data_IF_032140335841
#
_entry.id   IF_032140335841
#
_cell.length_a   1.000
_cell.length_b   1.000
_cell.length_c   1.000
_cell.angle_alpha   90.00
_cell.angle_beta   90.00
_cell.angle_gamma   90.00
#
_symmetry.space_group_name_H-M   'P 1'
#
loop_
_entity.id
_entity.type
_entity.pdbx_description
1 polymer ?
#
# COMPACT_ATOMS: atom_id res chain seq x y z
N UNK A 1 -1.46 -15.41 1.20
CA UNK A 1 -0.93 -15.53 2.56
C UNK A 1 0.77 -15.30 3.12
N UNK A 2 1.59 -16.35 1.80
CA UNK A 2 3.13 -15.91 1.40
C UNK A 2 3.62 -14.34 1.15
N UNK A 3 2.57 -14.15 0.33
CA UNK A 3 3.21 -12.47 -0.38
C UNK A 3 2.53 -11.35 0.23
N UNK A 4 1.78 -11.48 1.34
CA UNK A 4 1.12 -10.68 2.67
C UNK A 4 2.45 -10.54 3.47
N UNK A 5 2.89 -11.21 3.87
CA UNK A 5 3.78 -11.35 5.19
C UNK A 5 5.48 -11.35 4.52
N UNK A 6 5.58 -11.71 3.31
CA UNK A 6 7.08 -11.36 2.53
C UNK A 6 7.20 -9.50 2.59
N UNK A 7 5.61 -9.01 1.89
CA UNK A 7 5.62 -7.77 1.52
C UNK A 7 5.69 -6.81 3.02
N UNK A 8 5.05 -7.71 3.60
CA UNK A 8 4.90 -6.70 4.81
C UNK A 8 6.14 -6.65 5.51
N UNK A 9 6.73 -7.69 6.04
CA UNK A 9 7.84 -7.89 6.78
C UNK A 9 9.34 -7.02 6.18
N UNK A 10 9.19 -7.13 4.72
CA UNK A 10 10.02 -6.40 3.61
C UNK A 10 9.66 -4.52 4.14
N UNK A 11 8.63 -4.65 4.14
CA UNK A 11 8.42 -3.09 4.70
C UNK A 11 8.53 -2.49 6.07
N UNK A 12 7.81 -3.11 7.01
CA UNK A 12 8.32 -2.92 8.30
C UNK A 12 10.60 -3.15 8.36
N UNK A 13 11.31 -3.91 7.66
CA UNK A 13 12.42 -3.85 7.99
C UNK A 13 13.09 -2.63 7.53
N UNK A 14 12.12 -2.30 6.07
CA UNK A 14 12.86 -1.15 5.44
C UNK A 14 12.63 -0.06 6.44
N UNK A 15 11.89 -0.03 7.06
CA UNK A 15 11.35 1.12 8.41
C UNK A 15 12.43 1.15 9.43
N UNK A 16 12.54 0.03 9.77
CA UNK A 16 13.03 -0.63 10.70
C UNK A 16 14.53 0.26 11.06
N UNK A 17 15.25 0.39 9.80
CA UNK A 17 16.97 0.73 9.00
C UNK A 17 16.63 1.91 8.31
N UNK A 18 15.32 2.99 8.94
CA UNK A 18 15.82 4.39 8.08
C UNK A 18 16.77 5.35 9.68
N UNK A 19 17.24 6.11 9.19
CA UNK A 19 17.91 6.93 10.68
C UNK A 19 16.75 8.40 10.74
N UNK A 20 16.84 8.92 11.73
CA UNK A 20 16.04 9.96 12.17
C UNK A 20 15.56 11.04 11.39
N UNK A 21 16.69 10.99 10.41
CA UNK A 21 16.57 12.21 9.90
C UNK A 21 15.49 11.56 8.30
N UNK A 22 15.87 10.64 8.11
CA UNK A 22 15.15 10.14 7.21
C UNK A 22 13.57 10.82 7.40
N UNK A 23 13.05 10.98 8.62
CA UNK A 23 11.47 10.75 8.81
C UNK A 23 10.82 12.07 8.22
N UNK A 24 12.09 13.16 8.27
CA UNK A 24 11.64 14.64 7.77
C UNK A 24 12.09 14.63 6.19
N UNK A 25 12.11 13.43 5.44
CA UNK A 25 12.44 13.74 4.09
C UNK A 25 11.13 13.33 3.37
N UNK A 26 11.07 14.02 2.16
CA UNK A 26 9.59 13.66 1.12
C UNK A 26 9.43 12.33 1.51
N UNK A 27 8.33 11.64 1.15
CA UNK A 27 7.51 10.17 0.90
C UNK A 27 7.46 10.40 -0.82
N UNK A 28 7.17 9.46 -1.07
CA UNK A 28 6.21 9.12 -2.52
C UNK A 28 4.97 9.45 -3.02
N UNK A 29 4.04 9.42 -1.40
CA UNK A 29 3.13 9.99 -1.01
C UNK A 29 3.48 11.78 -1.33
N UNK A 30 2.28 12.71 -2.19
CA UNK A 30 2.42 13.84 -2.45
C UNK A 30 1.94 14.13 -1.59
N UNK A 31 3.21 14.90 -1.18
CA UNK A 31 2.75 16.21 0.49
C UNK A 31 3.22 15.55 1.63
N UNK A 32 3.03 14.69 1.78
CA UNK A 32 3.55 13.32 2.54
C UNK A 32 5.06 13.14 3.19
N UNK A 33 5.84 13.57 4.36
CA UNK A 33 6.72 13.15 4.65
C UNK A 33 6.90 11.55 5.40
N UNK A 34 8.39 11.11 5.14
CA UNK A 34 8.18 9.62 5.52
C UNK A 34 7.75 9.47 6.87
N UNK A 35 8.08 10.91 7.66
CA UNK A 35 7.07 10.29 8.86
C UNK A 35 5.71 9.69 8.84
N UNK A 36 5.48 10.78 7.96
CA UNK A 36 3.50 10.89 7.45
C UNK A 36 2.68 9.48 6.86
N UNK A 37 4.03 8.89 6.24
CA UNK A 37 3.59 7.58 5.75
C UNK A 37 3.94 6.43 6.99
N UNK A 38 5.05 6.62 7.54
CA UNK A 38 5.29 5.41 8.62
C UNK A 38 4.04 5.40 9.76
N UNK A 39 3.53 7.04 10.01
CA UNK A 39 1.96 6.81 10.52
C UNK A 39 1.07 6.01 9.81
N UNK A 40 0.96 6.48 8.81
CA UNK A 40 -0.28 5.47 7.92
C UNK A 40 -0.16 4.24 7.82
N UNK A 41 1.03 4.13 7.95
CA UNK A 41 1.21 2.52 8.10
C UNK A 41 0.48 1.86 9.55
N UNK A 42 1.00 2.63 10.68
CA UNK A 42 -0.08 2.08 12.08
C UNK A 42 -1.43 2.12 11.99
N UNK A 43 -2.12 2.78 10.70
CA UNK A 43 -3.30 3.20 10.82
C UNK A 43 -3.45 1.46 9.88
N UNK A 44 -2.86 1.02 8.76
CA UNK A 44 -2.95 0.14 7.90
C UNK A 44 -2.87 -1.06 8.83
N UNK A 45 -1.74 -1.09 9.72
CA UNK A 45 -1.77 -2.19 10.51
C UNK A 45 -2.91 -2.47 11.68
N UNK A 46 -3.59 -1.86 12.24
CA UNK A 46 -4.98 -1.95 12.28
C UNK A 46 -6.09 -2.08 12.02
N UNK A 47 -5.98 -1.06 10.72
CA UNK A 47 -7.15 -2.31 9.71
C UNK A 47 -7.20 -3.61 9.80
N UNK A 48 -6.20 -4.00 9.29
CA UNK A 48 -6.07 -5.45 9.36
C UNK A 48 -6.40 -6.26 10.26
N UNK A 49 -6.10 -5.98 11.82
CA UNK A 49 -6.08 -6.33 12.61
C UNK A 49 -7.73 -6.22 13.06
N UNK A 50 -8.45 -5.00 12.37
CA UNK A 50 -10.07 -5.10 12.77
C UNK A 50 -10.63 -5.69 12.17
N UNK A 51 -9.86 -6.03 10.46
CA UNK A 51 -11.20 -6.58 9.74
C UNK A 51 -10.62 -8.16 9.98
N UNK A 52 -9.53 -8.57 10.34
CA UNK A 52 -9.43 -10.14 10.80
C UNK A 52 -9.68 -10.44 12.05
N UNK A 53 -10.50 -9.55 12.64
CA UNK A 53 -11.16 -9.58 13.93
C UNK A 53 -12.70 -9.34 13.73
N UNK A 54 -12.97 -9.28 12.62
CA UNK A 54 -14.54 -8.83 12.50
C UNK A 54 -14.66 -9.89 11.63
N UNK A 55 -15.45 -11.36 11.65
CA UNK A 55 -15.63 -12.52 11.29
C UNK A 55 -17.56 -12.26 10.96
N UNK A 56 -17.45 -12.96 9.63
CA UNK A 56 -19.14 -12.61 9.20
C UNK A 56 -19.66 -14.24 8.74
N UNK A 57 -20.73 -14.15 8.60
CA UNK A 57 -21.55 -15.51 8.17
C UNK A 57 -22.49 -14.97 6.34
N UNK A 58 -22.21 -13.50 6.49
CA UNK A 58 -22.39 -12.96 5.17
C UNK A 58 -21.51 -13.59 3.90
N UNK A 59 -22.62 -13.64 2.38
CA UNK A 59 -21.57 -13.92 1.20
C UNK A 59 -20.80 -13.07 0.57
N UNK A 60 -19.60 -13.27 0.13
CA UNK A 60 -18.63 -12.53 0.02
C UNK A 60 -19.42 -11.86 -0.78
N UNK A 61 -19.00 -10.48 -0.89
CA UNK A 61 -19.38 -9.17 -1.94
C UNK A 61 -18.68 -8.68 -2.83
N UNK A 62 -17.13 -8.78 -2.75
CA UNK A 62 -16.03 -8.67 -3.13
C UNK A 62 -14.84 -9.46 -2.96
N UNK A 63 -13.85 -9.57 -3.75
CA UNK A 63 -12.79 -10.19 -3.78
C UNK A 63 -11.20 -9.38 -3.65
N UNK A 64 -9.92 -9.99 -3.88
CA UNK A 64 -8.66 -9.05 -3.76
C UNK A 64 -8.74 -8.03 -4.93
N UNK A 65 -9.72 -8.39 -5.72
CA UNK A 65 -9.32 -6.83 -6.82
C UNK A 65 -10.50 -5.96 -6.69
N UNK A 66 -11.70 -6.84 -6.88
CA UNK A 66 -12.67 -5.62 -6.85
C UNK A 66 -12.96 -4.68 -5.23
N UNK A 67 -12.65 -5.71 -4.50
CA UNK A 67 -12.34 -4.73 -3.09
C UNK A 67 -11.69 -3.35 -3.44
N UNK A 68 -10.68 -2.84 -3.93
CA UNK A 68 -10.08 -1.57 -4.78
C UNK A 68 -10.95 -0.97 -6.08
N UNK A 69 -10.79 0.40 -5.76
CA UNK A 69 -11.59 1.39 -7.08
C UNK A 69 -10.51 2.19 -7.29
N UNK A 70 -10.79 2.58 -8.80
CA UNK A 70 -10.25 3.57 -8.99
C UNK A 70 -10.93 4.98 -8.94
N UNK A 71 -10.18 5.78 -8.17
CA UNK A 71 -10.87 6.86 -7.29
C UNK A 71 -10.05 8.40 -7.69
N UNK A 72 -10.73 9.08 -7.66
CA UNK A 72 -10.06 10.49 -8.10
C UNK A 72 -9.00 10.96 -7.30
N UNK A 73 -7.80 11.67 -8.03
CA UNK A 73 -6.58 11.92 -7.60
C UNK A 73 -6.48 12.59 -5.89
N UNK A 74 -5.85 12.10 -5.00
CA UNK A 74 -5.91 12.86 -3.11
C UNK A 74 -5.67 14.00 -3.50
N UNK A 75 -6.43 15.08 -3.17
CA UNK A 75 -6.30 16.87 -3.21
C UNK A 75 -5.57 16.82 -2.05
N UNK A 76 -5.05 15.78 -1.26
CA UNK A 76 -4.84 16.22 0.35
C UNK A 76 -5.53 17.24 1.32
N UNK A 77 -6.92 17.43 0.82
CA UNK A 77 -8.40 18.17 1.33
C UNK A 77 -8.45 17.23 2.41
N UNK A 78 -8.36 15.66 2.63
CA UNK A 78 -9.21 14.92 3.22
C UNK A 78 -8.72 15.08 4.84
N UNK A 79 -9.65 14.90 5.60
CA UNK A 79 -9.70 15.33 7.16
C UNK A 79 -8.94 14.47 7.60
N UNK A 80 -9.01 13.32 7.37
CA UNK A 80 -8.19 12.09 7.87
C UNK A 80 -6.41 12.09 7.20
N UNK A 81 -6.60 12.52 5.78
CA UNK A 81 -5.16 12.94 5.40
C UNK A 81 -4.40 13.96 6.67
N UNK A 82 -4.95 15.03 6.79
CA UNK A 82 -4.69 15.95 7.69
C UNK A 82 -4.27 15.87 9.30
N UNK A 83 -5.35 14.68 10.03
CA UNK A 83 -4.76 13.86 10.90
C UNK A 83 -3.36 13.27 10.53
N UNK A 84 -3.65 12.38 10.15
CA UNK A 84 -2.27 11.33 9.55
C UNK A 84 -0.91 12.25 10.09
N UNK A 85 -0.86 13.24 9.11
CA UNK A 85 0.19 14.76 9.28
C UNK A 85 0.29 14.99 10.98
N UNK A 86 -0.99 15.38 11.53
CA UNK A 86 -0.98 15.82 12.92
C UNK A 86 -0.68 14.54 14.23
N UNK A 87 -0.42 13.32 13.86
CA UNK A 87 -0.78 12.21 14.44
C UNK A 87 0.82 12.05 14.52
N UNK A 88 1.18 11.96 13.16
CA UNK A 88 2.91 11.69 13.03
C UNK A 88 4.06 12.96 13.61
N UNK A 89 3.37 14.28 13.58
CA UNK A 89 4.02 15.36 14.19
C UNK A 89 4.20 14.85 15.79
N UNK A 90 3.01 14.61 16.57
CA UNK A 90 2.81 14.38 18.03
C UNK A 90 3.70 12.71 18.53
N UNK A 91 4.38 12.44 17.54
CA UNK A 91 5.35 11.46 18.06
C UNK A 91 6.78 11.99 18.52
N UNK A 92 7.00 13.28 17.97
CA UNK A 92 8.20 14.39 18.00
C UNK A 92 9.46 13.64 17.88
N UNK A 93 10.03 12.29 18.19
CA UNK A 93 11.08 11.43 17.74
C UNK A 93 10.78 10.23 17.19
N UNK A 94 11.66 10.11 16.19
CA UNK A 94 11.11 8.87 15.04
C UNK A 94 10.97 7.72 15.95
N UNK A 95 12.16 7.17 16.41
CA UNK A 95 11.94 6.14 17.13
C UNK A 95 10.46 5.38 18.27
N UNK A 96 10.02 6.75 18.62
CA UNK A 96 8.36 5.94 19.20
C UNK A 96 7.50 5.81 18.11
N UNK A 97 7.66 6.57 17.04
CA UNK A 97 6.47 6.03 16.10
C UNK A 97 7.05 4.42 15.32
N UNK A 98 8.87 4.22 15.02
CA UNK A 98 8.95 2.81 14.88
C UNK A 98 8.81 2.25 15.84
N UNK A 99 8.62 2.34 16.77
CA UNK A 99 8.57 1.45 17.87
C UNK A 99 6.78 0.99 18.09
N UNK A 100 6.12 2.18 17.80
CA UNK A 100 4.65 1.74 17.88
C UNK A 100 4.19 0.83 16.57
N UNK A 101 5.31 1.23 15.04
CA UNK A 101 4.56 0.20 13.81
C UNK A 101 5.35 -1.06 13.90
N UNK A 102 6.38 -0.97 14.74
CA UNK A 102 6.88 -2.83 14.82
C UNK A 102 5.92 -3.18 15.89
N UNK A 103 5.48 -2.31 17.00
CA UNK A 103 4.39 -3.74 17.96
C UNK A 103 3.11 -4.14 16.87
N UNK A 104 2.50 -3.00 16.71
CA UNK A 104 1.17 -2.70 16.39
C UNK A 104 1.46 -4.15 14.72
N UNK A 105 2.69 -3.59 13.65
CA UNK A 105 2.78 -3.81 12.01
C UNK A 105 3.22 -5.29 12.59
N UNK A 106 4.25 -5.84 13.51
CA UNK A 106 4.11 -7.67 13.84
C UNK A 106 2.93 -8.36 14.78
N UNK A 107 2.19 -7.32 15.28
CA UNK A 107 0.95 -8.31 15.60
C UNK A 107 0.06 -8.70 14.42
N UNK A 108 -0.21 -7.37 13.59
CA UNK A 108 -1.00 -7.76 12.33
C UNK A 108 -0.12 -8.83 11.25
N UNK A 109 0.90 -9.01 10.87
CA UNK A 109 1.60 -10.18 10.34
C UNK A 109 1.26 -11.20 10.97
N UNK A 110 1.15 -11.59 12.55
CA UNK A 110 0.97 -12.74 13.24
C UNK A 110 -0.63 -13.17 12.64
N UNK A 111 -1.28 -12.31 13.10
CA UNK A 111 -3.14 -12.52 12.99
C UNK A 111 -2.95 -12.51 11.58
N UNK A 112 -2.66 -12.11 10.50
CA UNK A 112 -2.45 -12.89 9.08
C UNK A 112 -2.22 -13.97 8.95
N UNK A 113 -0.52 -14.43 9.72
CA UNK A 113 -0.54 -15.58 9.52
C UNK A 113 -1.18 -17.01 10.59
N UNK A 114 -2.27 -16.88 11.24
CA UNK A 114 -3.03 -17.46 12.17
C UNK A 114 -4.52 -17.44 11.21
N UNK A 115 -4.72 -16.14 10.22
CA UNK A 115 -6.38 -16.30 9.74
C UNK A 115 -6.69 -17.63 8.95
N UNK A 116 -7.63 -18.10 8.76
CA UNK A 116 -8.48 -19.18 8.21
C UNK A 116 -8.06 -18.26 6.78
N UNK A 117 -7.81 -18.51 5.65
CA UNK A 117 -7.75 -18.05 4.65
C UNK A 117 -8.85 -18.26 3.61
N UNK A 118 -9.94 -18.70 4.15
CA UNK A 118 -11.43 -19.50 3.73
C UNK A 118 -12.76 -18.83 4.64
N UNK A 119 -11.98 -18.26 5.53
CA UNK A 119 -13.03 -17.46 6.69
C UNK A 119 -13.29 -16.53 6.21
N UNK A 120 -14.26 -15.37 6.26
CA UNK A 120 -15.03 -14.66 6.06
C UNK A 120 -15.18 -13.16 6.89
N UNK A 121 -14.27 -12.29 6.27
CA UNK A 121 -14.35 -11.03 7.45
C UNK A 121 -15.09 -9.45 6.84
N UNK A 122 -15.63 -9.10 7.68
CA UNK A 122 -16.39 -7.76 7.46
C UNK A 122 -15.16 -6.52 7.31
N UNK A 123 -15.41 -5.45 6.53
CA UNK A 123 -14.32 -4.52 6.20
C UNK A 123 -15.22 -3.59 5.53
N UNK A 124 -15.31 -2.12 5.86
CA UNK A 124 -16.16 -0.78 5.10
C UNK A 124 -17.37 -0.84 4.69
N UNK A 125 -18.51 -2.01 5.00
CA UNK A 125 -19.35 -2.72 4.68
C UNK A 125 -19.16 -3.58 3.68
N UNK A 126 -18.70 -4.08 3.38
CA UNK A 126 -18.05 -5.31 2.17
C UNK A 126 -18.03 -6.50 3.01
N UNK A 127 -17.84 -7.93 2.01
CA UNK A 127 -17.67 -9.08 2.86
C UNK A 127 -16.22 -9.66 2.02
N UNK A 128 -15.37 -9.82 2.54
CA UNK A 128 -14.15 -11.01 1.56
C UNK A 128 -13.45 -12.03 2.48
N UNK A 129 -13.42 -13.01 1.63
CA UNK A 129 -12.63 -14.17 2.08
C UNK A 129 -11.23 -13.43 2.90
N UNK A 130 -10.73 -13.95 3.82
CA UNK A 130 -9.89 -13.51 4.77
C UNK A 130 -8.19 -13.55 3.69
N UNK A 131 -8.09 -14.95 2.66
CA UNK A 131 -7.18 -14.48 1.46
C UNK A 131 -7.35 -13.64 0.40
N UNK A 132 -8.55 -13.08 0.33
CA UNK A 132 -8.63 -11.65 -0.80
C UNK A 132 -8.26 -10.64 0.12
N UNK A 133 -8.93 -10.06 0.98
CA UNK A 133 -8.39 -9.08 1.97
C UNK A 133 -6.90 -9.06 1.87
N UNK A 134 -6.15 -9.98 2.62
CA UNK A 134 -4.74 -10.30 2.13
C UNK A 134 -3.86 -10.24 0.98
N UNK A 135 -4.79 -10.69 0.21
CA UNK A 135 -4.10 -10.67 -1.07
C UNK A 135 -4.56 -8.97 -1.72
N UNK A 136 -5.48 -8.45 -1.65
CA UNK A 136 -5.19 -6.93 -1.78
C UNK A 136 -4.49 -6.08 -1.15
N UNK A 137 -4.44 -6.14 0.31
CA UNK A 137 -3.13 -5.71 0.96
C UNK A 137 -1.83 -6.04 0.27
N UNK A 138 -1.59 -6.72 -0.33
CA UNK A 138 -0.33 -6.66 -1.48
C UNK A 138 0.21 -5.83 -2.02
N UNK A 139 -0.99 -5.12 -2.87
CA UNK A 139 -1.15 -3.79 -3.33
C UNK A 139 -0.77 -2.70 -2.90
N UNK A 140 -0.95 -2.50 -1.38
CA UNK A 140 -1.01 -1.39 -0.35
C UNK A 140 0.69 -1.63 0.70
N UNK A 141 0.79 -2.55 0.68
CA UNK A 141 2.05 -2.84 0.92
C UNK A 141 2.77 -2.37 0.12
N UNK A 142 3.13 -2.95 -1.30
CA UNK A 142 3.86 -2.84 -2.27
C UNK A 142 3.84 -1.14 -2.93
N UNK A 143 2.86 -0.85 -2.83
CA UNK A 143 2.58 1.06 -3.14
C UNK A 143 3.44 1.56 -2.55
N UNK A 144 3.29 1.18 -1.14
CA UNK A 144 3.95 1.96 -0.04
C UNK A 144 5.25 2.30 0.38
N UNK A 145 6.15 0.42 0.08
CA UNK A 145 7.30 0.34 0.01
C UNK A 145 7.89 1.14 -0.28
N UNK A 146 6.98 1.16 -2.54
CA UNK A 146 8.17 2.27 -3.14
C UNK A 146 8.16 4.05 -2.70
N UNK A 147 7.20 3.78 -2.22
CA UNK A 147 6.29 5.63 -1.37
C UNK A 147 7.88 5.70 -0.66
N UNK A 148 7.78 4.61 0.24
CA UNK A 148 9.00 4.75 1.40
C UNK A 148 10.14 5.35 0.60
N UNK A 149 10.98 4.61 0.03
CA UNK A 149 12.07 4.26 -0.91
C UNK A 149 12.36 5.14 -1.72
N UNK A 150 11.09 6.33 -2.36
CA UNK A 150 11.07 7.36 -3.36
C UNK A 150 12.33 8.53 -3.25
N UNK A 151 12.75 8.77 -2.02
CA UNK A 151 13.74 10.27 -1.71
C UNK A 151 15.00 9.37 -1.32
N UNK A 152 14.67 7.77 -1.14
CA UNK A 152 16.12 7.54 -0.06
C UNK A 152 16.73 5.96 -1.24
N UNK A 153 17.76 6.57 -2.14
CA UNK A 153 18.05 5.46 -3.04
C UNK A 153 19.07 4.51 -2.04
N UNK A 154 19.32 4.42 -1.15
CA UNK A 154 20.13 3.47 -0.15
C UNK A 154 19.51 2.65 0.32
N UNK A 155 18.31 2.91 0.34
CA UNK A 155 17.07 1.81 1.36
C UNK A 155 16.88 0.52 0.38
N UNK A 156 16.73 -0.24 0.82
CA UNK A 156 16.05 -1.62 -0.04
C UNK A 156 14.93 -1.55 -0.68
N UNK A 157 14.46 -2.09 -1.82
CA UNK A 157 13.54 -2.14 -2.62
C UNK A 157 12.25 -3.06 -2.47
N UNK A 158 11.69 -3.11 -2.71
CA UNK A 158 10.54 -3.97 -2.29
C UNK A 158 10.60 -5.20 -3.12
N UNK A 159 10.44 -6.42 -2.03
CA UNK A 159 10.35 -8.00 -2.86
C UNK A 159 9.67 -7.68 -4.36
N UNK A 160 10.32 -8.10 -5.53
CA UNK A 160 10.16 -8.78 -6.60
C UNK A 160 8.21 -8.85 -7.31
N UNK A 161 8.58 -10.57 -6.22
CA UNK A 161 6.95 -11.48 -6.55
C UNK A 161 6.04 -10.18 -5.73
N UNK A 162 6.43 -9.48 -4.37
CA UNK A 162 5.38 -8.41 -4.49
C UNK A 162 4.74 -7.18 -5.53
N UNK A 163 5.79 -6.83 -5.76
CA UNK A 163 5.69 -6.21 -7.09
C UNK A 163 4.91 -6.50 -8.45
N UNK A 164 5.23 -7.68 -8.47
CA UNK A 164 4.35 -8.82 -9.37
C UNK A 164 2.49 -8.84 -9.31
N UNK A 165 2.66 -9.14 -8.25
CA UNK A 165 0.99 -9.31 -7.87
C UNK A 165 0.55 -8.11 -7.90
N UNK A 166 1.19 -7.16 -7.33
CA UNK A 166 0.65 -6.15 -6.98
C UNK A 166 -0.01 -5.07 -8.63
N UNK A 167 1.14 -5.47 -9.66
CA UNK A 167 1.07 -4.98 -10.88
C UNK A 167 -0.29 -5.52 -11.39
N UNK A 168 -1.13 -7.14 -11.00
CA UNK A 168 -2.08 -8.20 -11.89
C UNK A 168 -3.17 -7.61 -10.88
N UNK A 169 -3.23 -6.99 -9.51
CA UNK A 169 -4.35 -6.88 -8.92
C UNK A 169 -4.60 -5.27 -9.55
N UNK A 170 -3.78 -4.48 -9.93
CA UNK A 170 -3.83 -2.82 -10.27
C UNK A 170 -4.18 -3.28 -11.45
N UNK A 171 -4.04 -3.62 -12.60
CA UNK A 171 -4.37 -4.03 -14.09
C UNK A 171 -5.94 -4.89 -13.98
N UNK A 172 -6.20 -5.38 -12.81
CA UNK A 172 -7.43 -5.99 -12.89
C UNK A 172 -8.66 -4.83 -12.22
N UNK A 173 -7.96 -4.26 -11.22
CA UNK A 173 -8.63 -3.30 -10.83
C UNK A 173 -8.97 -1.60 -12.26
N UNK A 174 -8.04 -1.55 -13.06
CA UNK A 174 -8.35 -0.55 -14.08
C UNK A 174 -8.63 -1.51 -15.09
N UNK A 175 -8.82 -2.58 -15.56
CA UNK A 175 -9.31 -2.78 -16.49
C UNK A 175 -8.44 -3.10 -18.13
N UNK A 176 -7.53 -3.31 -17.49
CA UNK A 176 -6.32 -2.62 -18.88
C UNK A 176 -5.12 -3.36 -18.47
N UNK A 177 -4.10 -3.99 -18.75
CA UNK A 177 -2.81 -4.55 -18.68
C UNK A 177 -1.75 -3.08 -19.01
N UNK A 178 -0.79 -3.11 -18.70
CA UNK A 178 0.14 -2.29 -18.89
C UNK A 178 1.33 -3.16 -20.28
N UNK A 179 1.61 -2.13 -21.17
CA UNK A 179 2.78 -2.82 -21.75
C UNK A 179 3.94 -3.76 -21.15
N UNK A 180 4.22 -4.99 -21.87
CA UNK A 180 4.98 -5.99 -21.29
C UNK A 180 6.68 -5.34 -21.04
N UNK A 181 6.93 -3.94 -21.87
CA UNK A 181 8.30 -2.95 -21.92
C UNK A 181 8.02 -2.35 -20.41
N UNK A 182 6.91 -2.39 -19.92
CA UNK A 182 6.84 -1.80 -18.46
C UNK A 182 7.38 -2.79 -17.45
N UNK A 183 8.40 -2.39 -16.68
CA UNK A 183 8.51 -3.42 -14.89
C UNK A 183 7.59 -3.07 -14.32
N UNK A 184 7.17 -3.90 -13.56
CA UNK A 184 6.28 -3.92 -12.61
C UNK A 184 6.23 -2.90 -11.74
N UNK A 185 7.37 -2.51 -11.12
CA UNK A 185 7.25 -0.89 -10.46
C UNK A 185 7.26 0.32 -11.61
N UNK A 186 7.85 -0.03 -12.71
CA UNK A 186 7.00 1.27 -13.37
C UNK A 186 5.86 1.72 -13.79
N UNK A 187 5.02 0.01 -13.80
CA UNK A 187 3.33 -0.20 -14.25
C UNK A 187 2.79 0.24 -13.24
N UNK A 188 3.64 0.35 -11.40
CA UNK A 188 2.91 0.96 -10.97
C UNK A 188 2.54 2.15 -10.62
N UNK A 189 4.14 2.78 -10.48
CA UNK A 189 4.61 4.02 -10.56
C UNK A 189 4.13 4.95 -11.51
N UNK A 190 3.86 4.59 -12.95
CA UNK A 190 3.27 5.81 -14.03
C UNK A 190 2.03 5.79 -13.49
N UNK A 191 1.27 4.48 -13.63
CA UNK A 191 -0.31 3.91 -13.55
C UNK A 191 -0.67 4.34 -12.46
N UNK A 192 -0.56 4.60 -11.19
CA UNK A 192 -0.96 5.27 -9.66
C UNK A 192 -0.97 6.59 -9.40
N UNK A 193 0.32 7.61 -10.65
CA UNK A 193 0.63 9.05 -10.73
C UNK A 193 1.37 9.21 -10.15
N UNK A 194 2.30 8.58 -9.20
CA UNK A 194 3.61 8.81 -8.45
C UNK A 194 4.67 8.97 -9.69
N UNK A 195 5.03 8.73 -10.84
CA UNK A 195 5.74 9.30 -11.73
C UNK A 195 4.87 9.40 -12.95
N UNK A 196 5.36 10.71 -13.78
CA UNK A 196 4.68 10.87 -15.03
C UNK A 196 5.65 9.82 -16.11
N UNK A 197 5.06 9.10 -17.24
CA UNK A 197 5.22 8.68 -18.16
C UNK A 197 6.93 8.82 -18.71
N UNK A 198 7.33 8.56 -19.30
CA UNK A 198 8.65 8.88 -20.40
C UNK A 198 8.09 9.06 -21.57
N UNK A 199 8.36 9.67 -22.94
CA UNK A 199 7.88 9.72 -24.16
C UNK A 199 7.59 8.27 -25.02
N UNK A 200 8.75 7.14 -24.18
CA UNK A 200 9.00 5.83 -24.62
C UNK A 200 7.42 5.18 -24.23
N UNK A 201 7.44 5.06 -22.82
CA UNK A 201 6.03 5.01 -22.25
C UNK A 201 5.00 5.42 -22.61
N UNK A 202 4.89 6.53 -22.38
CA UNK A 202 3.87 7.00 -23.47
C UNK A 202 3.08 6.48 -24.63
N UNK A 203 4.09 6.35 -25.88
CA UNK A 203 4.15 5.78 -27.04
C UNK A 203 3.45 4.61 -26.65
N UNK A 204 4.37 3.69 -25.72
CA UNK A 204 3.81 2.05 -26.08
C UNK A 204 2.34 2.27 -25.07
N UNK A 205 1.72 2.83 -23.99
CA UNK A 205 1.04 3.25 -23.39
C UNK A 205 -0.21 3.38 -24.54
N UNK A 206 -0.28 4.07 -25.50
CA UNK A 206 -1.35 4.41 -26.83
C UNK A 206 -2.66 5.06 -25.87
N UNK A 207 -3.48 4.55 -26.32
CA UNK A 207 -4.62 5.27 -26.14
C UNK A 207 -4.95 5.29 -24.44
N UNK A 208 -4.75 4.46 -23.68
CA UNK A 208 -4.50 4.29 -22.08
C UNK A 208 -3.69 5.53 -21.26
N UNK A 209 -2.74 6.44 -22.19
CA UNK A 209 -1.92 7.25 -21.91
C UNK A 209 -2.59 8.45 -21.30
N UNK A 210 -4.12 8.77 -22.26
CA UNK A 210 -4.44 9.87 -21.69
C UNK A 210 -5.54 9.53 -20.92
N UNK A 211 -5.67 8.76 -19.93
CA UNK A 211 -6.64 8.38 -19.07
C UNK A 211 -5.89 8.51 -17.74
N UNK A 212 -4.34 8.30 -17.84
CA UNK A 212 -3.63 7.75 -16.59
C UNK A 212 -3.60 9.58 -15.76
N UNK A 213 -3.86 9.52 -14.37
CA UNK A 213 -3.23 8.46 -13.36
C UNK A 213 -4.44 7.54 -13.67
N UNK A 214 -4.59 6.18 -12.46
CA UNK A 214 -5.43 5.52 -11.68
C UNK A 214 -5.23 5.29 -10.35
N UNK A 215 -5.49 6.56 -9.70
CA UNK A 215 -4.96 6.34 -8.56
C UNK A 215 -6.55 5.34 -7.71
N UNK A 216 -5.79 4.46 -6.76
CA UNK A 216 -6.52 3.63 -6.36
C UNK A 216 -6.91 3.93 -4.72
N UNK A 217 -7.96 3.57 -4.32
CA UNK A 217 -8.32 3.39 -3.03
C UNK A 217 -9.66 2.58 -2.77
#
# INVERSE_FOLDING_TARGET
MDLFSRSWSALLAAVADLSDEDFARPSGCAGWLVRDLVCHLVVDAQDVLITLATPTAEEPTRDAVTYWQVVEPPTGDDPLDALIVRLAAAYEQPGLLKFHLDDVGSAAGRAAALADPTGRVGTQGQVLTAGDYLSAYVLEWSLHHLDLVAHLPQAAAPPAEGLGHARELFEGVVGAAFPASFTDRDALLVGTGRRPPTPAEEAALGAPAARLPFPVG
#
